data_IF_539940012015
#
_entry.id   IF_539940012015
#
_cell.length_a   1.000
_cell.length_b   1.000
_cell.length_c   1.000
_cell.angle_alpha   90.00
_cell.angle_beta   90.00
_cell.angle_gamma   90.00
#
_symmetry.space_group_name_H-M   'P 1'
#
loop_
_entity.id
_entity.type
_entity.pdbx_description
1 polymer ?
#
# COMPACT_ATOMS: atom_id res chain seq x y z
N UNK A 1 -10.61 -1.68 -14.10
CA UNK A 1 -10.84 -2.93 -13.66
C UNK A 1 -10.59 -2.96 -12.16
N UNK A 2 -9.00 -2.08 -11.37
CA UNK A 2 -9.17 -2.08 -10.29
C UNK A 2 -9.85 -1.05 -9.49
N UNK A 3 -10.76 -0.20 -10.06
CA UNK A 3 -11.89 1.04 -9.28
C UNK A 3 -12.96 0.18 -9.30
N UNK A 4 -12.68 -1.12 -9.23
CA UNK A 4 -14.57 -2.28 -8.59
C UNK A 4 -14.85 -2.10 -7.17
N UNK A 5 -15.84 -1.97 -6.67
CA UNK A 5 -16.31 -2.18 -5.21
C UNK A 5 -16.34 -3.62 -4.88
N UNK A 6 -15.97 -4.41 -5.99
CA UNK A 6 -16.24 -5.89 -5.33
C UNK A 6 -14.89 -6.26 -4.71
N UNK A 7 -15.23 -6.85 -3.47
CA UNK A 7 -13.55 -6.95 -2.55
C UNK A 7 -12.95 -8.37 -3.08
N UNK A 8 -13.88 -9.12 -3.49
CA UNK A 8 -13.29 -10.39 -4.21
C UNK A 8 -12.76 -10.69 -5.67
N UNK A 9 -13.39 -9.01 -5.96
CA UNK A 9 -12.14 -9.14 -7.49
C UNK A 9 -11.14 -8.42 -7.23
N UNK A 10 -10.83 -7.61 -6.62
CA UNK A 10 -9.76 -6.75 -6.37
C UNK A 10 -8.71 -8.38 -5.44
N UNK A 11 -9.17 -8.55 -4.36
CA UNK A 11 -8.28 -10.00 -3.95
C UNK A 11 -7.81 -10.83 -5.17
N UNK A 12 -8.59 -11.19 -6.64
CA UNK A 12 -8.61 -12.07 -7.52
C UNK A 12 -7.57 -11.40 -8.03
N UNK A 13 -7.21 -10.22 -8.22
CA UNK A 13 -6.60 -9.32 -8.94
C UNK A 13 -4.98 -9.08 -8.40
N UNK A 14 -4.35 -9.16 -6.72
CA UNK A 14 -3.65 -9.17 -6.33
C UNK A 14 -3.23 -10.48 -6.46
N UNK A 15 -3.94 -11.52 -6.12
CA UNK A 15 -3.36 -12.89 -6.50
C UNK A 15 -2.64 -13.28 -8.06
N UNK A 16 -3.38 -12.78 -8.94
CA UNK A 16 -3.20 -12.71 -10.65
C UNK A 16 -2.08 -11.82 -10.55
N UNK A 17 -1.72 -10.98 -9.68
CA UNK A 17 -0.45 -10.06 -9.88
C UNK A 17 1.04 -10.85 -9.42
N UNK A 18 0.48 -11.88 -8.10
CA UNK A 18 2.18 -12.45 -8.39
C UNK A 18 1.76 -13.79 -8.67
N UNK A 19 1.06 -14.32 -9.40
CA UNK A 19 0.96 -15.55 -9.92
C UNK A 19 1.17 -15.76 -11.75
N UNK A 20 2.87 -16.04 -11.88
CA UNK A 20 3.06 -15.99 -13.14
C UNK A 20 2.74 -16.98 -14.43
N UNK A 21 1.36 -17.67 -14.03
CA UNK A 21 0.47 -18.02 -15.01
C UNK A 21 -0.82 -17.26 -15.13
N UNK A 22 -1.00 -15.74 -14.59
CA UNK A 22 -2.21 -15.27 -14.51
C UNK A 22 -2.41 -14.62 -16.36
N UNK A 23 -1.43 -14.55 -16.85
CA UNK A 23 -1.39 -13.84 -17.89
C UNK A 23 -0.56 -11.77 -17.54
N UNK A 24 -0.95 -11.73 -16.51
CA UNK A 24 -0.27 -10.45 -15.86
C UNK A 24 1.39 -10.47 -16.22
N UNK A 25 2.08 -9.31 -17.01
CA UNK A 25 3.34 -8.84 -17.12
C UNK A 25 3.95 -8.62 -15.24
N UNK A 26 5.46 -9.18 -15.43
CA UNK A 26 5.27 -8.55 -14.11
C UNK A 26 5.79 -6.77 -13.98
N UNK A 27 6.25 -6.33 -15.29
CA UNK A 27 5.88 -4.77 -15.27
C UNK A 27 4.07 -4.16 -14.92
N UNK A 28 3.17 -4.82 -15.14
CA UNK A 28 1.93 -4.63 -14.81
C UNK A 28 1.30 -5.21 -13.80
N UNK A 29 1.91 -5.64 -13.03
CA UNK A 29 1.82 -6.33 -11.27
C UNK A 29 2.43 -5.03 -10.67
N UNK A 30 3.40 -4.50 -10.44
CA UNK A 30 3.37 -3.04 -9.45
C UNK A 30 2.44 -2.33 -10.00
N UNK A 31 1.89 -1.98 -11.18
CA UNK A 31 0.77 -0.75 -11.69
C UNK A 31 -0.51 -1.69 -11.22
N UNK A 32 -0.63 -3.01 -10.95
CA UNK A 32 -2.40 -3.06 -10.82
C UNK A 32 -2.20 -2.95 -9.16
N UNK A 33 -0.95 -3.32 -8.60
CA UNK A 33 -0.83 -3.30 -7.02
C UNK A 33 -1.00 -2.29 -6.83
N UNK A 34 -0.57 -1.05 -7.22
CA UNK A 34 -0.42 0.27 -6.89
C UNK A 34 -2.10 1.13 -7.10
N UNK A 35 -2.58 0.49 -8.24
CA UNK A 35 -4.21 1.16 -8.24
C UNK A 35 -5.08 0.47 -7.80
N UNK A 36 -5.02 -0.56 -7.31
CA UNK A 36 -5.73 -1.10 -6.09
C UNK A 36 -5.49 -0.30 -4.55
N UNK A 37 -3.97 0.24 -4.17
CA UNK A 37 -4.26 1.04 -3.02
C UNK A 37 -4.26 1.84 -2.78
N UNK A 38 -4.76 2.80 -4.18
CA UNK A 38 -6.13 3.86 -4.06
C UNK A 38 -7.67 3.96 -4.17
N UNK A 39 -7.99 2.50 -4.33
CA UNK A 39 -8.92 2.57 -4.01
C UNK A 39 -9.70 2.52 -2.54
N UNK A 40 -10.60 2.70 -2.34
CA UNK A 40 -11.75 2.86 -0.70
C UNK A 40 -11.53 2.14 0.26
N UNK A 41 -11.77 0.47 -0.41
CA UNK A 41 -11.97 -1.18 -0.14
C UNK A 41 -10.37 -1.56 -0.67
N UNK A 42 -9.58 -1.17 -1.40
CA UNK A 42 -8.14 -2.00 -1.96
C UNK A 42 -7.09 -1.47 -0.65
N UNK A 43 -7.18 -0.15 -0.55
CA UNK A 43 -6.04 0.39 0.31
C UNK A 43 -5.73 -0.74 1.51
N UNK A 44 -6.86 -1.37 2.56
CA UNK A 44 -6.09 -2.08 3.26
C UNK A 44 -6.18 -3.68 3.01
N UNK A 45 -6.51 -3.44 1.86
CA UNK A 45 -6.32 -4.90 1.06
C UNK A 45 -4.91 -4.98 0.57
N UNK A 46 -4.23 -4.15 -0.09
CA UNK A 46 -3.17 -4.70 -0.66
C UNK A 46 -2.02 -3.91 0.84
N UNK A 47 -2.06 -3.19 1.67
CA UNK A 47 -1.02 -3.49 3.19
C UNK A 47 -1.18 -4.57 3.59
N UNK A 48 -2.37 -5.42 4.10
CA UNK A 48 -2.12 -7.09 4.29
C UNK A 48 -1.34 -7.74 3.34
N UNK A 49 -1.74 -7.38 1.65
CA UNK A 49 -1.53 -8.88 1.12
C UNK A 49 0.21 -8.31 0.80
N UNK A 50 1.08 -6.87 0.90
CA UNK A 50 2.40 -7.25 1.21
C UNK A 50 2.80 -7.52 2.36
N UNK A 51 1.88 -7.45 3.56
CA UNK A 51 2.65 -7.62 4.67
C UNK A 51 2.63 -9.56 4.76
N UNK A 52 1.60 -10.31 3.90
CA UNK A 52 1.99 -11.39 3.94
C UNK A 52 2.55 -11.86 2.78
N UNK A 53 2.43 -11.74 1.74
CA UNK A 53 3.40 -12.09 0.48
C UNK A 53 4.14 -11.20 0.24
N UNK A 54 5.21 -10.68 1.06
CA UNK A 54 5.94 -10.12 0.45
C UNK A 54 7.24 -10.93 -0.01
N UNK A 55 7.28 -12.11 -0.02
CA UNK A 55 8.76 -12.81 -0.21
C UNK A 55 8.30 -13.35 -1.70
N UNK A 56 7.35 -13.37 -1.95
CA UNK A 56 6.37 -13.62 -3.19
C UNK A 56 6.49 -12.64 -4.13
N UNK A 57 6.08 -11.43 -3.84
CA UNK A 57 6.74 -10.01 -4.45
C UNK A 57 8.48 -9.85 -4.46
N UNK A 58 9.12 -10.23 -4.02
CA UNK A 58 10.03 -10.51 -4.35
C UNK A 58 10.24 -11.17 -5.16
N UNK A 59 10.26 -12.46 -5.41
CA UNK A 59 10.31 -13.36 -6.43
C UNK A 59 9.68 -13.18 -7.53
N UNK A 60 9.02 -12.61 -7.54
CA UNK A 60 7.79 -12.08 -8.60
C UNK A 60 8.68 -10.68 -9.86
N UNK A 61 9.81 -10.17 -8.78
CA UNK A 61 10.05 -8.63 -9.57
C UNK A 61 11.75 -8.82 -10.21
N UNK A 62 12.12 -10.26 -9.87
CA UNK A 62 13.32 -10.29 -9.73
C UNK A 62 15.02 -9.44 -10.51
N UNK A 63 15.81 -8.60 -9.48
CA UNK A 63 16.20 -7.64 -10.58
C UNK A 63 16.09 -6.39 -10.47
N UNK A 64 14.39 -6.22 -10.14
CA UNK A 64 13.77 -5.06 -10.50
C UNK A 64 13.49 -4.80 -8.77
N UNK A 65 13.39 -5.47 -8.07
CA UNK A 65 12.47 -5.89 -6.63
C UNK A 65 12.20 -4.43 -5.56
N UNK A 66 13.67 -4.00 -5.66
CA UNK A 66 13.97 -3.37 -4.75
C UNK A 66 12.97 -1.74 -5.13
N UNK A 67 12.89 -1.62 -6.54
CA UNK A 67 12.30 -0.11 -7.20
C UNK A 67 10.46 -0.12 -7.57
N UNK A 68 10.34 -1.41 -7.65
CA UNK A 68 8.38 -2.37 -7.53
C UNK A 68 7.98 -2.26 -6.28
N UNK A 69 8.62 -2.67 -5.39
CA UNK A 69 8.60 -2.91 -3.94
C UNK A 69 8.50 -1.22 -2.99
N UNK A 70 9.08 -0.48 -3.37
CA UNK A 70 9.30 0.74 -3.12
C UNK A 70 8.26 2.03 -3.55
N UNK A 71 7.96 1.41 -4.98
CA UNK A 71 6.68 2.49 -5.57
C UNK A 71 5.41 1.40 -5.22
N UNK A 72 5.51 0.44 -4.67
CA UNK A 72 4.14 0.11 -4.06
C UNK A 72 4.07 0.35 -2.70
N UNK A 73 5.18 0.31 -1.50
CA UNK A 73 5.24 0.65 -0.57
C UNK A 73 4.59 2.00 -0.15
N UNK A 74 4.98 3.14 -1.25
CA UNK A 74 4.72 4.60 -1.30
C UNK A 74 3.62 4.83 -2.10
N UNK A 75 2.68 4.00 -2.43
CA UNK A 75 1.52 4.03 -3.43
C UNK A 75 0.81 3.40 -1.77
N UNK A 76 1.12 2.45 -1.60
CA UNK A 76 0.30 2.18 0.16
C UNK A 76 -0.06 3.66 0.83
N UNK A 77 0.93 3.57 1.58
CA UNK A 77 1.44 4.77 2.67
C UNK A 77 0.53 6.14 2.38
N UNK A 78 1.24 6.13 0.97
CA UNK A 78 -0.07 7.82 0.21
C UNK A 78 -1.08 7.52 0.43
N UNK A 79 -1.82 6.39 0.69
CA UNK A 79 -3.46 5.70 1.13
C UNK A 79 -4.05 5.81 2.63
N UNK A 80 -2.21 5.92 3.78
CA UNK A 80 -2.89 5.85 4.86
C UNK A 80 -3.10 7.15 5.59
N UNK A 81 -4.46 6.73 6.97
CA UNK A 81 -4.05 8.03 7.27
C UNK A 81 -5.05 8.07 8.66
N UNK A 82 -4.95 6.93 9.26
CA UNK A 82 -5.07 6.62 11.03
C UNK A 82 -3.97 6.52 11.34
N UNK A 83 -4.42 6.60 12.86
CA UNK A 83 -3.34 6.08 14.07
C UNK A 83 -3.00 4.50 13.82
N UNK A 84 -4.08 4.04 13.41
CA UNK A 84 -4.01 2.45 13.77
C UNK A 84 -3.07 1.69 12.73
N UNK A 85 -3.32 2.36 11.21
CA UNK A 85 -2.71 2.09 10.18
C UNK A 85 -1.19 2.82 10.27
N UNK A 86 -1.17 3.70 10.84
CA UNK A 86 0.71 4.11 11.44
C UNK A 86 1.28 3.28 12.15
N UNK A 87 0.77 2.62 13.18
CA UNK A 87 1.01 1.77 14.07
C UNK A 87 1.47 0.60 13.31
N UNK A 88 0.64 -0.34 12.68
CA UNK A 88 0.47 -1.47 11.55
C UNK A 88 2.10 -1.00 10.69
N UNK A 89 2.49 0.09 9.98
CA UNK A 89 3.25 -0.02 8.72
C UNK A 89 4.59 0.26 9.50
N UNK A 90 4.94 0.74 11.45
CA UNK A 90 5.84 1.39 11.77
C UNK A 90 6.01 -0.60 12.79
N UNK A 91 5.28 -1.16 12.53
CA UNK A 91 5.29 -2.84 13.37
C UNK A 91 5.73 -3.44 11.70
N UNK A 92 5.37 -3.26 11.20
CA UNK A 92 6.21 -3.96 9.76
C UNK A 92 7.35 -3.60 9.69
N UNK A 93 7.84 -2.06 9.72
CA UNK A 93 9.15 -1.90 9.58
C UNK A 93 10.16 -2.56 10.05
N UNK A 94 9.94 -3.01 11.65
CA UNK A 94 10.64 -3.76 12.62
C UNK A 94 10.68 -5.25 12.51
N UNK A 95 9.57 -6.19 11.80
CA UNK A 95 9.61 -7.45 11.55
C UNK A 95 10.92 -7.33 10.10
N UNK A 96 10.63 -6.22 9.22
CA UNK A 96 11.16 -6.45 8.21
C UNK A 96 13.27 -5.93 8.28
N UNK A 97 13.21 -5.29 9.65
CA UNK A 97 14.81 -5.17 9.83
C UNK A 97 14.79 -6.35 10.17
N UNK A 98 14.38 -7.23 11.01
CA UNK A 98 15.00 -8.54 11.40
C UNK A 98 15.00 -9.77 10.63
N UNK A 99 14.06 -9.17 9.33
CA UNK A 99 14.10 -10.53 7.89
C UNK A 99 15.34 -10.22 6.88
N UNK A 100 16.20 -9.30 6.79
CA UNK A 100 17.68 -8.89 6.36
C UNK A 100 17.13 -8.25 4.93
N UNK A 101 16.04 -7.20 4.95
CA UNK A 101 15.38 -6.33 3.72
C UNK A 101 16.43 -5.18 3.68
N UNK A 102 17.89 -5.36 3.54
CA UNK A 102 19.16 -4.12 3.46
C UNK A 102 18.49 -3.36 2.15
N UNK A 103 17.75 -3.27 1.57
CA UNK A 103 17.27 -2.30 0.35
C UNK A 103 16.34 -1.28 0.37
N UNK A 104 15.45 -1.47 0.99
CA UNK A 104 13.48 -1.13 1.29
C UNK A 104 13.89 -0.20 2.54
N UNK A 105 14.48 -0.56 3.64
CA UNK A 105 14.24 0.19 4.26
C UNK A 105 13.99 1.92 4.60
N UNK A 106 15.28 2.81 3.79
CA UNK A 106 14.10 3.69 3.41
C UNK A 106 12.86 4.31 2.24
N UNK A 107 13.01 3.39 1.80
CA UNK A 107 11.82 3.44 1.14
C UNK A 107 10.02 3.35 2.14
N UNK A 108 10.46 2.32 2.97
CA UNK A 108 9.47 2.01 4.46
C UNK A 108 9.90 3.61 5.11
N UNK A 109 10.88 4.10 5.57
CA UNK A 109 10.93 5.02 5.89
C UNK A 109 9.99 5.95 5.39
N UNK A 110 10.47 6.14 4.39
CA UNK A 110 9.44 7.65 4.08
C UNK A 110 7.84 7.24 3.76
N UNK A 111 7.73 6.28 3.47
CA UNK A 111 5.90 5.83 3.77
C UNK A 111 5.63 5.77 5.21
N UNK A 112 6.52 5.77 6.17
CA UNK A 112 6.06 5.80 7.46
C UNK A 112 6.23 7.86 7.73
N UNK A 113 7.06 8.41 7.19
CA UNK A 113 6.96 10.09 7.14
C UNK A 113 5.72 10.44 6.18
N UNK A 114 5.33 9.55 5.73
CA UNK A 114 4.59 10.46 4.82
C UNK A 114 2.88 9.49 5.44
N UNK A 115 2.97 8.62 5.97
CA UNK A 115 1.67 8.32 6.74
C UNK A 115 1.34 9.44 8.33
N UNK A 116 2.58 9.58 8.69
CA UNK A 116 2.67 10.66 9.97
C UNK A 116 2.49 11.69 9.52
N UNK A 117 2.29 12.25 8.34
CA UNK A 117 1.71 13.64 7.56
C UNK A 117 0.54 13.32 7.43
N UNK A 118 -0.04 12.52 6.70
CA UNK A 118 -1.14 12.49 6.30
C UNK A 118 -2.03 12.03 7.80
N UNK A 119 -1.70 11.33 9.00
CA UNK A 119 -2.38 11.56 10.22
C UNK A 119 -2.46 12.60 10.97
N UNK A 120 -1.64 13.52 10.83
CA UNK A 120 -1.81 14.63 11.43
C UNK A 120 -2.24 15.90 10.71
N UNK A 121 -2.42 15.88 9.46
CA UNK A 121 -3.28 16.51 8.53
C UNK A 121 -4.75 15.88 9.12
N UNK A 122 -5.07 15.05 8.52
CA UNK A 122 -6.64 14.46 9.74
C UNK A 122 -6.94 14.80 10.88
N UNK A 123 -5.87 15.21 11.83
CA UNK A 123 -6.29 15.35 13.06
C UNK A 123 -6.80 17.05 12.78
N UNK A 124 -5.80 17.70 12.20
CA UNK A 124 -5.39 19.41 12.52
C UNK A 124 -7.57 19.79 11.48
N UNK A 125 -7.17 19.04 10.53
CA UNK A 125 -7.88 19.68 9.25
C UNK A 125 -9.31 18.75 9.18
N UNK A 126 -9.60 17.29 9.27
CA UNK A 126 -10.77 16.94 9.07
C UNK A 126 -11.72 17.81 9.77
N UNK A 127 -11.93 18.41 11.07
CA UNK A 127 -13.13 18.64 11.37
C UNK A 127 -13.63 19.95 11.01
N UNK A 128 -12.63 20.53 10.75
CA UNK A 128 -12.76 22.17 9.42
C UNK A 128 -13.24 22.13 8.20
N UNK A 129 -13.16 20.66 7.83
CA UNK A 129 -13.47 19.96 6.19
C UNK A 129 -15.07 19.55 6.21
N UNK A 130 -15.17 19.29 7.40
CA UNK A 130 -16.59 18.32 7.69
C UNK A 130 -17.63 19.73 7.26
N UNK A 131 -17.26 20.57 8.73
CA UNK A 131 -17.51 21.58 9.15
C UNK A 131 -18.35 22.53 8.02
N UNK A 132 -17.05 22.84 6.86
CA UNK A 132 -17.39 23.34 5.50
C UNK A 132 -18.36 23.06 4.98
N UNK A 133 -18.26 21.52 4.02
CA UNK A 133 -19.07 20.73 3.98
C UNK A 133 -20.53 21.03 4.29
N UNK A 134 -20.60 20.70 5.38
CA UNK A 134 -21.83 20.64 6.28
C UNK A 134 -22.84 22.29 6.02
N UNK A 135 -21.87 23.07 5.66
CA UNK A 135 -22.34 24.56 5.77
C UNK A 135 -22.56 24.73 4.10
N UNK A 136 -21.96 24.28 3.15
CA UNK A 136 -22.00 24.57 1.55
C UNK A 136 -23.32 23.32 0.95
N UNK A 137 -23.71 22.35 1.51
CA UNK A 137 -24.37 21.27 1.33
C UNK A 137 -25.23 21.26 2.40
#
# INVERSE_FOLDING_TARGET
MTCTEKPWILAKMLEMSINSKSGIRKQNAAIVISDISRNSLGRYMVFNFIRDRLDDLFAVFPGSSFRSISRILKAVASSLNTEIELKELIGFREVQKSGGLSGSERAIQQSIDQAKNNVNWMKQNYQHVLDWLQRVY
#
